data_IF_847088440358
#
_entry.id   IF_847088440358
#
_cell.length_a   1.000
_cell.length_b   1.000
_cell.length_c   1.000
_cell.angle_alpha   90.00
_cell.angle_beta   90.00
_cell.angle_gamma   90.00
#
_symmetry.space_group_name_H-M   'P 1'
#
loop_
_entity.id
_entity.type
_entity.pdbx_description
1 polymer ?
#
# COMPACT_ATOMS: atom_id res chain seq x y z
N UNK A 1 3.74 -39.65 -6.94
CA UNK A 1 4.74 -38.86 -5.87
C UNK A 1 4.01 -37.33 -7.14
N UNK A 2 3.49 -36.49 -6.14
CA UNK A 2 3.16 -35.18 -6.94
C UNK A 2 4.40 -34.27 -5.91
N UNK A 3 5.56 -34.02 -6.71
CA UNK A 3 6.80 -33.35 -6.53
C UNK A 3 5.98 -31.60 -6.38
N UNK A 4 6.89 -31.35 -5.29
CA UNK A 4 7.43 -29.64 -4.80
C UNK A 4 7.01 -28.41 -5.98
N UNK A 5 5.49 -27.81 -5.28
CA UNK A 5 5.32 -26.55 -5.55
C UNK A 5 6.50 -26.01 -4.91
N UNK A 6 6.98 -25.63 -5.53
CA UNK A 6 8.34 -24.78 -4.69
C UNK A 6 7.75 -22.97 -4.84
N UNK A 7 6.81 -22.95 -3.19
CA UNK A 7 7.06 -21.63 -2.91
C UNK A 7 7.93 -20.26 -3.55
N UNK A 8 8.03 -20.21 -5.18
CA UNK A 8 8.74 -19.35 -5.03
C UNK A 8 8.35 -17.61 -3.94
N UNK A 9 8.52 -17.55 -2.71
CA UNK A 9 8.26 -16.74 -1.80
C UNK A 9 9.15 -15.14 -2.55
N UNK A 10 7.86 -14.62 -3.25
CA UNK A 10 8.66 -13.34 -3.86
C UNK A 10 9.71 -12.64 -2.45
N UNK A 11 10.93 -11.87 -3.09
CA UNK A 11 11.62 -11.25 -2.46
C UNK A 11 10.89 -10.13 -1.24
N UNK A 12 10.95 -9.89 0.05
CA UNK A 12 10.30 -8.91 0.40
C UNK A 12 10.78 -8.13 -0.50
N UNK A 13 9.96 -6.46 -1.00
CA UNK A 13 10.63 -5.54 -1.54
C UNK A 13 11.31 -4.48 -0.69
N UNK A 14 12.97 -4.40 -0.48
CA UNK A 14 13.81 -2.92 0.05
C UNK A 14 12.62 -2.10 0.52
N UNK A 15 12.11 -1.69 1.91
CA UNK A 15 11.87 -0.75 2.08
C UNK A 15 12.72 0.69 2.46
N UNK A 16 12.43 2.15 2.29
CA UNK A 16 12.91 3.08 2.72
C UNK A 16 13.03 3.92 3.38
N UNK A 17 12.78 3.67 5.04
CA UNK A 17 12.80 4.11 5.92
C UNK A 17 12.70 5.52 5.99
N UNK A 18 13.96 6.00 5.54
CA UNK A 18 14.34 7.49 5.68
C UNK A 18 13.81 8.47 4.49
N UNK A 19 13.07 7.54 3.50
CA UNK A 19 12.25 8.88 2.62
C UNK A 19 11.00 9.69 3.57
N UNK A 20 10.54 9.36 4.51
CA UNK A 20 9.90 10.19 5.31
C UNK A 20 9.11 9.64 6.14
N UNK A 21 7.74 10.25 6.94
CA UNK A 21 7.66 9.52 7.74
C UNK A 21 6.51 8.55 7.73
N UNK A 22 5.68 8.50 6.40
CA UNK A 22 5.31 7.58 6.07
C UNK A 22 5.83 6.11 5.59
N UNK A 23 6.61 5.84 5.15
CA UNK A 23 7.84 5.02 5.10
C UNK A 23 8.58 4.82 6.26
N UNK A 24 8.95 5.33 7.03
CA UNK A 24 9.02 4.60 8.25
C UNK A 24 8.60 4.25 9.21
N UNK A 25 7.17 4.98 9.25
CA UNK A 25 5.69 4.24 9.80
C UNK A 25 5.86 2.65 9.48
N UNK A 26 5.64 2.80 7.52
CA UNK A 26 5.34 1.70 7.07
C UNK A 26 7.00 0.52 7.64
N UNK A 27 7.79 0.64 7.88
CA UNK A 27 9.39 -0.20 8.05
C UNK A 27 8.91 -0.46 9.45
N UNK A 28 8.46 0.29 10.40
CA UNK A 28 8.51 0.13 11.95
C UNK A 28 7.47 -1.03 12.19
N UNK A 29 6.24 -0.75 11.23
CA UNK A 29 5.03 -1.93 11.08
C UNK A 29 5.45 -3.12 10.52
N UNK A 30 6.20 -3.56 9.49
CA UNK A 30 7.17 -4.58 9.34
C UNK A 30 7.84 -5.10 10.71
N UNK A 31 8.80 -4.04 11.05
CA UNK A 31 9.32 -4.43 12.09
C UNK A 31 8.77 -5.48 13.14
N UNK A 32 7.83 -4.59 13.55
CA UNK A 32 6.99 -5.17 14.94
C UNK A 32 6.25 -6.14 14.37
N UNK A 33 5.62 -6.65 13.32
CA UNK A 33 5.30 -8.09 12.50
C UNK A 33 5.80 -8.87 12.50
N UNK A 34 7.43 -8.72 12.08
CA UNK A 34 8.43 -9.95 11.72
C UNK A 34 9.04 -10.19 13.15
N UNK A 35 8.83 -9.18 14.15
CA UNK A 35 9.51 -9.60 15.79
C UNK A 35 8.79 -10.36 16.56
N UNK A 36 7.55 -10.79 16.20
CA UNK A 36 6.09 -11.34 16.07
C UNK A 36 5.91 -12.10 15.77
N UNK A 37 6.68 -12.88 14.59
CA UNK A 37 6.79 -14.02 13.74
C UNK A 37 5.46 -13.88 12.98
N UNK A 38 4.79 -13.13 13.03
CA UNK A 38 3.10 -13.09 12.18
C UNK A 38 3.66 -12.89 10.27
N UNK A 39 2.81 -13.32 10.04
CA UNK A 39 2.40 -13.11 8.38
C UNK A 39 1.49 -11.86 8.09
N UNK A 40 1.91 -11.10 7.14
CA UNK A 40 0.77 -10.46 6.95
C UNK A 40 -0.83 -10.76 6.86
N UNK A 41 -1.14 -11.96 6.21
CA UNK A 41 -2.44 -12.47 6.22
C UNK A 41 -2.98 -12.68 8.13
N UNK A 42 -1.78 -12.96 8.82
CA UNK A 42 -2.44 -13.65 10.76
C UNK A 42 -2.92 -11.94 10.59
N UNK A 43 -1.54 -10.78 10.48
CA UNK A 43 -1.93 -9.15 11.03
C UNK A 43 -3.17 -8.86 10.38
N UNK A 44 -3.00 -8.77 9.20
CA UNK A 44 -4.33 -8.16 8.24
C UNK A 44 -5.99 -8.56 9.28
N UNK A 45 -6.11 -10.04 9.58
CA UNK A 45 -6.93 -10.36 10.27
C UNK A 45 -6.71 -10.19 11.55
N UNK A 46 -6.17 -9.79 12.23
CA UNK A 46 -6.27 -9.76 13.77
C UNK A 46 -6.19 -7.92 13.73
N UNK A 47 -5.98 -7.04 12.66
CA UNK A 47 -6.72 -5.73 12.24
C UNK A 47 -7.65 -5.27 11.69
N UNK A 48 -8.38 -6.59 11.22
CA UNK A 48 -9.57 -6.47 10.32
C UNK A 48 -9.68 -5.65 9.32
N UNK A 49 -8.64 -5.77 8.42
CA UNK A 49 -8.33 -5.11 7.20
C UNK A 49 -8.10 -6.31 5.67
N UNK A 50 -8.28 -5.96 4.64
CA UNK A 50 -7.30 -7.10 3.79
C UNK A 50 -5.66 -7.09 3.57
N UNK A 51 -5.18 -8.04 3.13
CA UNK A 51 -4.13 -8.68 3.50
C UNK A 51 -3.18 -7.44 2.71
N UNK A 52 -4.17 -6.79 1.33
CA UNK A 52 -3.23 -6.32 0.34
C UNK A 52 -3.34 -4.61 0.88
N UNK A 53 -3.75 -4.26 1.58
CA UNK A 53 -4.06 -2.55 2.35
C UNK A 53 -2.93 -2.96 3.31
N UNK A 54 -2.42 -3.88 4.29
CA UNK A 54 -1.43 -4.23 5.28
C UNK A 54 -0.61 -3.99 4.24
N UNK A 55 -0.38 -4.83 3.23
CA UNK A 55 1.20 -4.52 2.14
C UNK A 55 1.18 -3.46 1.78
N UNK A 56 -0.02 -2.47 1.48
CA UNK A 56 0.28 -1.00 0.87
C UNK A 56 0.67 -0.37 2.14
N UNK A 57 0.40 -0.55 3.39
CA UNK A 57 0.78 0.45 4.85
C UNK A 57 2.56 -0.03 4.71
N UNK A 58 2.85 -1.38 4.56
CA UNK A 58 4.49 -1.78 4.60
C UNK A 58 4.93 -0.74 3.68
N UNK A 59 4.86 -0.76 2.62
CA UNK A 59 5.58 -0.41 1.36
C UNK A 59 5.32 1.20 1.50
N UNK A 60 4.54 1.94 2.58
CA UNK A 60 3.99 3.31 2.39
C UNK A 60 3.31 3.48 1.04
N UNK A 61 2.44 3.07 -0.15
CA UNK A 61 2.11 3.22 -1.02
C UNK A 61 0.48 4.03 -0.46
N UNK A 62 0.88 5.11 -0.89
CA UNK A 62 -0.05 6.33 -0.58
C UNK A 62 -1.11 6.06 -1.55
N UNK A 63 -2.21 6.00 -1.76
CA UNK A 63 -2.61 6.11 -2.85
C UNK A 63 -2.58 7.03 -3.29
N UNK A 64 -1.81 7.45 -4.33
CA UNK A 64 -2.22 8.95 -4.99
C UNK A 64 -3.35 9.32 -4.77
N UNK A 65 -3.95 10.46 -4.66
CA UNK A 65 -5.17 11.34 -5.28
C UNK A 65 -4.82 11.34 -6.73
N UNK A 66 -5.34 10.62 -7.34
CA UNK A 66 -5.33 11.09 -8.85
C UNK A 66 -6.18 12.59 -8.95
N UNK A 67 -5.19 13.92 -8.77
CA UNK A 67 -5.88 15.45 -9.17
C UNK A 67 -6.42 14.87 -10.56
N UNK A 68 -6.91 14.40 -11.47
CA UNK A 68 -7.19 14.62 -12.82
C UNK A 68 -8.33 15.78 -12.34
N UNK A 69 -7.96 17.13 -12.64
CA UNK A 69 -9.18 17.94 -12.80
C UNK A 69 -10.36 17.32 -13.67
N UNK A 70 -11.72 17.11 -13.03
CA UNK A 70 -13.03 17.01 -13.92
C UNK A 70 -12.66 17.32 -14.96
N UNK A 71 -13.37 17.28 -16.29
CA UNK A 71 -13.24 18.17 -17.33
C UNK A 71 -14.59 18.25 -17.48
N UNK A 72 -15.13 18.73 -16.19
CA UNK A 72 -16.43 19.66 -16.57
C UNK A 72 -16.70 20.33 -15.84
N UNK A 73 -16.27 22.13 -16.58
CA UNK A 73 -16.77 23.53 -16.81
C UNK A 73 -16.35 23.89 -18.39
N UNK A 74 -17.07 23.42 -19.23
CA UNK A 74 -17.74 23.94 -20.34
C UNK A 74 -17.83 25.24 -19.92
N UNK A 75 -17.11 26.61 -20.59
CA UNK A 75 -17.61 28.04 -20.45
C UNK A 75 -18.63 28.20 -21.05
N UNK A 76 -19.80 28.50 -20.31
CA UNK A 76 -20.93 29.29 -20.57
C UNK A 76 -19.87 30.58 -20.82
N UNK A 77 -19.55 31.19 -21.80
CA UNK A 77 -19.54 32.85 -22.84
C UNK A 77 -20.89 33.41 -22.24
N UNK A 78 -20.31 34.45 -21.24
CA UNK A 78 -21.91 35.60 -21.21
C UNK A 78 -22.18 36.16 -22.96
N UNK A 79 -23.37 35.75 -23.48
CA UNK A 79 -23.85 36.58 -24.71
C UNK A 79 -23.58 38.26 -24.50
N UNK A 80 -22.88 38.79 -24.45
CA UNK A 80 -22.75 40.66 -24.86
C UNK A 80 -23.83 40.75 -26.13
N UNK A 81 -24.94 42.14 -25.37
CA UNK A 81 -25.71 42.36 -26.43
C UNK A 81 -25.49 42.59 -27.36
#
# INVERSE_FOLDING_TARGET
MHGGGESVGQQPNELTPDAGPWHRWGYELRQFREARRLSQQVLARKALIDRSHLGRFERAERPVPSTRPSPSMRLLTPLVH
#
